data_IF_372064115027
#
_entry.id   IF_372064115027
#
_cell.length_a   1.000
_cell.length_b   1.000
_cell.length_c   1.000
_cell.angle_alpha   90.00
_cell.angle_beta   90.00
_cell.angle_gamma   90.00
#
_symmetry.space_group_name_H-M   'P 1'
#
loop_
_entity.id
_entity.type
_entity.pdbx_description
1 polymer ?
#
# COMPACT_ATOMS: atom_id res chain seq x y z
N UNK A 1 -3.08 -5.93 8.31
CA UNK A 1 -4.35 -5.21 7.06
C UNK A 1 -5.03 -4.41 8.42
N UNK A 2 -5.60 -4.83 9.24
CA UNK A 2 -6.46 -3.45 10.22
C UNK A 2 -5.71 -2.70 10.47
N UNK A 3 -4.15 -2.29 11.37
CA UNK A 3 -3.59 -1.54 11.48
C UNK A 3 -3.40 -0.95 10.70
N UNK A 4 -2.96 -1.05 9.39
CA UNK A 4 -2.56 0.12 8.21
C UNK A 4 -4.05 0.52 8.23
N UNK A 5 -5.09 0.24 8.12
CA UNK A 5 -6.79 1.06 7.95
C UNK A 5 -6.77 1.73 9.22
N UNK A 6 -6.15 1.65 10.34
CA UNK A 6 -6.50 2.39 11.29
C UNK A 6 -5.91 3.35 11.88
N UNK A 7 -4.32 2.99 11.02
CA UNK A 7 -3.10 3.97 10.57
C UNK A 7 -4.19 5.51 10.00
N UNK A 8 -4.61 4.73 8.96
CA UNK A 8 -5.10 6.16 7.55
C UNK A 8 -6.56 6.66 8.44
N UNK A 9 -7.00 5.91 9.09
CA UNK A 9 -8.55 6.65 9.60
C UNK A 9 -7.55 8.32 10.81
N UNK A 10 -6.69 7.41 11.54
CA UNK A 10 -5.94 8.65 11.93
C UNK A 10 -5.10 9.53 11.10
N UNK A 11 -5.59 9.95 9.54
CA UNK A 11 -4.60 10.61 8.50
C UNK A 11 -3.17 10.01 9.01
N UNK A 12 -2.51 9.31 8.78
CA UNK A 12 -1.36 8.44 9.12
C UNK A 12 -1.21 7.59 7.67
N UNK A 13 -1.74 7.89 6.65
CA UNK A 13 -0.87 7.17 5.69
C UNK A 13 -0.39 7.02 5.02
N UNK A 14 1.16 7.70 5.03
CA UNK A 14 2.00 7.45 4.66
C UNK A 14 2.79 6.27 5.28
N UNK A 15 2.21 6.35 6.95
CA UNK A 15 2.53 4.66 7.67
C UNK A 15 1.78 4.13 7.07
N UNK A 16 0.91 3.78 6.98
CA UNK A 16 -0.35 3.03 6.22
C UNK A 16 0.20 2.42 5.29
N UNK A 17 0.85 3.21 4.36
CA UNK A 17 1.32 2.30 2.73
C UNK A 17 2.44 1.97 2.76
N UNK A 18 3.16 2.19 4.14
CA UNK A 18 4.57 1.53 4.32
C UNK A 18 4.24 0.01 4.95
N UNK A 19 3.37 0.38 5.77
CA UNK A 19 2.72 -1.36 6.10
C UNK A 19 2.39 -2.08 5.04
N UNK A 20 1.98 -1.50 4.27
CA UNK A 20 1.23 -2.03 2.65
C UNK A 20 2.32 -2.51 2.05
N UNK A 21 3.34 -1.91 1.75
CA UNK A 21 4.67 -2.61 1.27
C UNK A 21 5.22 -3.46 1.72
N UNK A 22 5.72 -3.30 3.26
CA UNK A 22 6.32 -4.24 3.78
C UNK A 22 5.34 -5.95 3.74
N UNK A 23 4.08 -5.70 3.81
CA UNK A 23 2.78 -6.76 3.52
C UNK A 23 3.51 -7.20 1.91
N UNK A 24 3.43 -6.61 0.84
CA UNK A 24 3.59 -6.70 -0.02
C UNK A 24 5.22 -7.47 -0.28
N UNK A 25 5.83 -7.04 0.21
CA UNK A 25 7.28 -8.22 0.40
C UNK A 25 7.61 -9.25 1.11
N UNK A 26 6.57 -9.00 1.96
CA UNK A 26 6.82 -10.65 2.73
C UNK A 26 5.85 -11.37 1.68
N UNK A 27 5.02 -11.36 0.91
CA UNK A 27 4.57 -12.52 0.46
C UNK A 27 4.89 -12.04 -1.31
N UNK A 28 5.93 -11.65 -1.69
CA UNK A 28 6.54 -11.69 -2.43
C UNK A 28 6.50 -13.09 -3.76
N UNK A 29 7.07 -14.21 -2.82
CA UNK A 29 6.65 -15.55 -3.26
C UNK A 29 5.76 -15.90 -3.91
N UNK A 30 4.56 -15.18 -3.45
CA UNK A 30 3.14 -15.36 -4.42
C UNK A 30 2.63 -15.10 -5.93
N UNK A 31 3.70 -13.90 -5.59
CA UNK A 31 3.50 -13.37 -7.00
C UNK A 31 3.18 -13.86 -8.44
N UNK A 32 3.86 -14.95 -8.44
CA UNK A 32 4.30 -15.96 -9.19
C UNK A 32 3.15 -16.43 -10.41
N UNK A 33 2.57 -16.42 -9.36
CA UNK A 33 0.98 -17.17 -9.71
C UNK A 33 -0.55 -16.60 -10.02
N UNK A 34 -0.26 -15.06 -9.74
CA UNK A 34 -1.35 -13.79 -9.55
C UNK A 34 -1.51 -13.35 -11.21
N UNK A 35 -2.42 -12.57 -11.06
CA UNK A 35 -2.96 -11.86 -12.60
C UNK A 35 -2.15 -10.66 -12.72
N UNK A 36 -1.61 -10.69 -14.32
CA UNK A 36 -0.90 -9.27 -14.11
C UNK A 36 -1.58 -8.21 -13.72
N UNK A 37 -2.44 -7.73 -13.30
CA UNK A 37 -3.24 -7.15 -13.10
C UNK A 37 -2.92 -7.14 -11.45
N UNK A 38 -2.77 -7.81 -10.55
CA UNK A 38 -1.95 -8.05 -9.51
C UNK A 38 -0.81 -7.20 -9.58
N UNK A 39 0.05 -8.01 -10.16
CA UNK A 39 1.62 -7.55 -10.40
C UNK A 39 1.81 -6.19 -10.85
N UNK A 40 1.07 -6.15 -11.24
CA UNK A 40 1.34 -4.01 -11.89
C UNK A 40 0.74 -3.46 -10.18
N UNK A 41 0.16 -3.63 -9.99
CA UNK A 41 -0.42 -3.07 -8.89
C UNK A 41 0.59 -3.48 -7.24
N UNK A 42 1.25 -4.11 -7.53
CA UNK A 42 2.19 -4.08 -6.17
C UNK A 42 3.76 -3.61 -6.55
N UNK A 43 3.87 -3.76 -8.29
CA UNK A 43 4.88 -3.16 -8.90
C UNK A 43 4.89 -1.99 -8.34
N UNK A 44 3.79 -0.92 -8.79
CA UNK A 44 3.00 0.36 -8.50
C UNK A 44 3.48 0.61 -7.15
N UNK A 45 2.67 0.06 -6.31
CA UNK A 45 2.86 0.00 -4.50
C UNK A 45 4.48 -0.12 -4.06
N UNK A 46 5.41 -1.13 -5.04
CA UNK A 46 6.77 -0.95 -4.48
C UNK A 46 7.68 -0.04 -4.88
N UNK A 47 7.53 0.74 -6.43
CA UNK A 47 7.75 2.03 -6.71
C UNK A 47 7.48 3.22 -6.03
N UNK A 48 7.15 3.15 -4.90
CA UNK A 48 6.75 3.81 -3.96
C UNK A 48 7.99 4.54 -3.36
N UNK A 49 8.41 5.70 -3.42
CA UNK A 49 9.81 6.29 -2.79
C UNK A 49 9.64 5.90 -1.60
N UNK A 50 11.20 5.57 -0.85
CA UNK A 50 11.35 5.32 0.69
C UNK A 50 11.72 6.67 1.52
N UNK A 51 10.74 7.99 0.91
CA UNK A 51 10.78 8.81 1.80
C UNK A 51 10.48 8.97 2.82
N UNK A 52 10.94 10.22 3.94
CA UNK A 52 11.04 10.53 5.09
C UNK A 52 9.63 11.41 4.97
N UNK A 53 8.98 11.69 6.71
CA UNK A 53 7.35 11.79 6.33
C UNK A 53 7.90 13.52 6.58
N UNK A 54 8.38 14.19 6.50
CA UNK A 54 8.33 15.39 5.73
C UNK A 54 8.37 15.41 4.12
N UNK A 55 9.36 14.83 3.28
CA UNK A 55 9.32 15.14 1.81
C UNK A 55 7.82 14.09 1.60
N UNK A 56 7.29 13.22 2.28
CA UNK A 56 6.41 12.61 1.93
C UNK A 56 4.87 13.85 1.46
N UNK A 57 4.49 14.15 2.84
CA UNK A 57 3.71 15.57 3.04
C UNK A 57 3.78 16.50 1.86
N UNK A 58 5.12 16.96 1.08
CA UNK A 58 5.73 17.71 0.05
C UNK A 58 5.00 17.44 -1.01
N UNK A 59 5.53 16.25 -1.59
CA UNK A 59 5.72 15.28 -2.63
C UNK A 59 4.78 14.12 -3.29
N UNK A 60 3.99 13.96 -2.19
CA UNK A 60 2.60 13.03 -2.38
C UNK A 60 1.79 13.60 -2.05
N UNK A 61 0.73 13.90 -3.09
CA UNK A 61 -0.56 14.17 -2.64
C UNK A 61 -1.49 13.36 -2.18
N UNK A 62 -2.05 13.96 -0.92
CA UNK A 62 -2.88 13.09 0.53
C UNK A 62 -3.75 12.32 -0.36
N UNK A 63 -3.39 10.96 -0.02
CA UNK A 63 -4.56 10.22 -0.12
C UNK A 63 -5.79 9.98 0.74
N UNK A 64 -7.01 9.56 0.46
CA UNK A 64 -8.29 9.94 1.44
C UNK A 64 -8.12 8.59 2.16
N UNK A 65 -8.83 8.42 3.57
CA UNK A 65 -9.08 7.04 3.76
C UNK A 65 -9.47 5.98 2.82
N UNK A 66 -10.76 6.55 2.26
CA UNK A 66 -11.43 5.49 1.24
C UNK A 66 -11.20 5.37 0.30
N UNK A 67 -9.80 5.87 -0.62
CA UNK A 67 -8.95 5.31 -1.40
C UNK A 67 -7.66 4.41 -0.98
N UNK A 68 -7.36 4.51 0.31
CA UNK A 68 -6.36 3.78 1.11
C UNK A 68 -7.50 2.63 1.12
N UNK A 69 -8.52 2.29 1.33
CA UNK A 69 -9.82 1.28 1.80
C UNK A 69 -9.51 0.34 0.73
N UNK A 70 -10.19 1.28 -0.38
CA UNK A 70 -10.08 0.20 -1.62
C UNK A 70 -8.70 0.01 -1.60
N UNK A 71 -7.69 0.92 -2.05
CA UNK A 71 -6.38 0.32 -2.04
C UNK A 71 -5.91 -1.41 -1.54
N UNK A 72 -6.25 -0.91 -0.40
CA UNK A 72 -6.17 -2.08 0.93
C UNK A 72 -6.79 -3.46 0.09
N UNK A 73 -8.56 -3.21 0.11
CA UNK A 73 -9.15 -4.06 -0.71
C UNK A 73 -8.58 -4.80 -1.60
N UNK A 74 -8.49 -4.44 -2.89
CA UNK A 74 -7.51 -4.69 -3.82
C UNK A 74 -6.57 -5.18 -4.02
N UNK A 75 -5.44 -5.32 -2.81
CA UNK A 75 -4.54 -6.02 -2.24
C UNK A 75 -4.45 -6.77 -1.64
N UNK A 76 -5.89 -7.05 -0.90
CA UNK A 76 -6.20 -8.20 -0.12
C UNK A 76 -7.07 -9.16 -1.26
N UNK A 77 -7.74 -9.12 -2.14
CA UNK A 77 -8.45 -9.90 -3.48
C UNK A 77 -6.87 -10.24 -4.36
N UNK A 78 -6.25 -9.69 -4.47
CA UNK A 78 -4.90 -10.24 -4.91
C UNK A 78 -3.96 -11.13 -4.28
N UNK A 79 -4.32 -11.48 -3.30
CA UNK A 79 -3.76 -12.07 -2.16
C UNK A 79 -4.25 -13.63 -1.59
N UNK A 80 -5.68 -13.86 -2.23
CA UNK A 80 -6.22 -14.38 -1.94
C UNK A 80 -7.13 -15.06 -2.95
#
# INVERSE_FOLDING_TARGET
MEEALSLAKKGKILTALRFLKQYIKENEYKWDKMEESCIKLFDAIMAMPSLNDESWGIFVPSMSYDEFNELISRVYQCMH
#
